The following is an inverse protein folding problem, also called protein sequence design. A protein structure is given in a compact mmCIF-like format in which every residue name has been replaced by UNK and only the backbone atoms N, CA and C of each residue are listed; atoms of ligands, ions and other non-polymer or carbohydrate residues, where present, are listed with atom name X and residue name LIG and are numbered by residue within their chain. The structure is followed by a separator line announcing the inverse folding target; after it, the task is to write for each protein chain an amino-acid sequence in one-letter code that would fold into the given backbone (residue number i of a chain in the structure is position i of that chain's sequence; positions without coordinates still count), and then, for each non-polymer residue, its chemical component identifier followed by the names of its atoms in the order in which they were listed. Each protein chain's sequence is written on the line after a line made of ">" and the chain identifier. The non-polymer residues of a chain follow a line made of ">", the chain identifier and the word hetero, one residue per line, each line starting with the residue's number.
data_IF_856989774663
#
_entry.id   IF_856989774663
#
_cell.length_a   1.000
_cell.length_b   1.000
_cell.length_c   1.000
_cell.angle_alpha   90.00
_cell.angle_beta   90.00
_cell.angle_gamma   90.00
#
_symmetry.space_group_name_H-M   'P 1'
#
loop_
_entity.id
_entity.type
_entity.pdbx_description
1 polymer ?
#
# COMPACT_ATOMS: atom_id res chain seq x y z
N UNK A 1 22.92 -15.87 68.85
CA UNK A 1 23.20 -15.75 68.13
C UNK A 1 21.56 -16.46 67.12
N UNK A 2 21.48 -15.82 65.93
CA UNK A 2 20.44 -15.13 65.58
C UNK A 2 19.08 -15.86 64.36
N UNK A 3 18.60 -15.15 64.51
CA UNK A 3 17.68 -14.96 63.01
C UNK A 3 16.79 -13.29 62.55
N UNK A 4 17.33 -12.47 62.21
CA UNK A 4 17.26 -11.25 61.77
C UNK A 4 16.22 -11.57 60.10
N UNK A 5 15.59 -11.14 60.32
CA UNK A 5 14.07 -11.53 58.87
C UNK A 5 14.42 -10.25 57.92
N UNK A 6 15.08 -10.26 56.59
CA UNK A 6 15.29 -9.05 55.34
C UNK A 6 14.54 -9.20 54.85
N UNK A 7 13.71 -8.58 55.02
CA UNK A 7 12.18 -8.28 53.93
C UNK A 7 12.98 -7.10 53.00
N UNK A 8 13.27 -7.17 51.40
CA UNK A 8 13.26 -6.24 50.44
C UNK A 8 12.90 -5.38 49.98
N UNK A 9 12.84 -4.50 50.51
CA UNK A 9 12.40 -2.70 50.74
C UNK A 9 11.98 -2.59 49.13
N UNK A 10 10.85 -2.35 48.88
CA UNK A 10 10.14 -1.69 47.45
C UNK A 10 11.07 -0.16 47.34
N UNK A 11 12.31 0.04 46.75
CA UNK A 11 12.55 1.13 46.34
C UNK A 11 11.78 2.40 45.30
N UNK A 12 10.84 2.96 45.75
CA UNK A 12 10.21 3.86 45.17
C UNK A 12 11.40 5.32 44.62
N UNK A 13 12.07 4.81 43.30
CA UNK A 13 12.45 5.96 42.88
C UNK A 13 11.82 7.36 42.50
N UNK A 14 11.89 8.66 42.86
CA UNK A 14 12.09 9.26 42.45
C UNK A 14 11.11 9.67 41.69
N UNK A 15 10.11 10.53 41.56
CA UNK A 15 9.33 11.66 40.85
C UNK A 15 9.85 12.44 40.44
N UNK A 16 10.68 12.52 39.24
CA UNK A 16 11.61 13.92 38.75
C UNK A 16 10.84 14.14 37.73
N UNK A 17 9.77 15.39 38.18
CA UNK A 17 8.84 16.27 37.58
C UNK A 17 9.85 16.61 36.24
N UNK A 18 9.66 15.51 34.92
CA UNK A 18 9.72 16.35 33.34
C UNK A 18 9.12 17.00 32.98
N UNK A 19 10.05 18.56 32.67
CA UNK A 19 8.82 19.50 32.36
C UNK A 19 8.62 18.92 30.91
N UNK A 20 7.45 18.52 30.46
CA UNK A 20 6.88 18.21 29.37
C UNK A 20 6.69 19.54 28.16
N UNK A 21 7.48 19.70 27.46
CA UNK A 21 8.15 20.66 26.45
C UNK A 21 6.43 19.72 25.66
N UNK A 22 5.40 20.75 25.93
CA UNK A 22 4.59 20.83 25.22
C UNK A 22 4.55 20.77 23.50
N UNK A 23 5.01 19.89 22.96
CA UNK A 23 4.65 19.97 21.63
C UNK A 23 3.46 20.14 21.23
N UNK A 24 3.35 20.87 20.21
CA UNK A 24 2.18 21.38 19.86
C UNK A 24 1.59 19.94 18.92
N UNK A 25 0.31 19.41 19.43
CA UNK A 25 -0.38 17.97 18.48
C UNK A 25 -0.20 18.55 17.55
N UNK A 26 0.35 17.86 15.98
CA UNK A 26 0.05 18.11 14.94
C UNK A 26 -1.11 17.95 14.51
N UNK A 27 -1.31 19.26 14.16
CA UNK A 27 -2.55 19.84 13.67
C UNK A 27 -3.96 19.10 12.78
N UNK A 28 -4.63 18.53 13.11
CA UNK A 28 -5.24 17.97 12.64
C UNK A 28 -6.15 18.17 11.49
N UNK A 29 -6.40 17.26 10.35
CA UNK A 29 -6.71 17.42 8.82
C UNK A 29 -8.03 18.16 8.78
N UNK A 30 -8.63 18.77 8.53
CA UNK A 30 -10.23 19.38 8.58
C UNK A 30 -10.90 18.47 7.83
N UNK A 31 -12.43 18.20 7.96
CA UNK A 31 -12.70 17.81 7.23
C UNK A 31 -13.11 17.70 5.58
N UNK A 32 -13.09 19.32 5.10
CA UNK A 32 -12.56 19.85 4.13
C UNK A 32 -11.94 19.28 3.51
N UNK A 33 -10.41 19.51 3.80
CA UNK A 33 -10.05 18.85 3.47
C UNK A 33 -9.48 17.15 3.53
N UNK A 34 -10.32 16.78 4.05
CA UNK A 34 -10.35 15.17 4.12
C UNK A 34 -11.14 15.03 2.78
N UNK A 35 -12.27 15.53 2.65
CA UNK A 35 -13.27 15.17 1.56
C UNK A 35 -12.89 15.08 0.23
N UNK A 36 -11.92 16.48 -0.10
CA UNK A 36 -11.37 16.64 -1.42
C UNK A 36 -10.37 15.30 -1.67
N UNK A 37 -9.73 14.98 -1.10
CA UNK A 37 -9.01 14.25 -1.26
C UNK A 37 -8.45 13.35 0.17
N UNK A 38 -9.19 12.16 0.54
CA UNK A 38 -8.97 11.17 1.46
C UNK A 38 -7.66 10.91 1.79
N UNK A 39 -7.06 9.93 0.89
CA UNK A 39 -5.97 9.76 1.02
C UNK A 39 -4.69 10.14 -0.17
N UNK A 40 -4.26 11.24 0.30
CA UNK A 40 -3.25 11.56 -0.59
C UNK A 40 -2.47 10.73 -0.65
N UNK A 41 -1.39 9.91 0.54
CA UNK A 41 -0.49 8.99 0.32
C UNK A 41 -0.72 7.63 -0.34
N UNK A 42 -2.03 7.24 -0.34
CA UNK A 42 -2.29 6.12 -1.13
C UNK A 42 -2.76 6.13 -2.86
N UNK A 43 -3.01 8.21 -3.25
CA UNK A 43 -2.62 7.99 -4.77
C UNK A 43 -1.29 7.65 -5.51
N UNK A 44 -0.03 7.09 -4.42
CA UNK A 44 1.36 6.91 -5.24
C UNK A 44 0.81 5.15 -5.39
N UNK A 45 -0.16 4.60 -5.20
CA UNK A 45 -0.19 3.19 -5.70
C UNK A 45 -0.96 2.99 -7.18
N UNK A 46 -1.38 4.40 -7.32
CA UNK A 46 -1.88 4.50 -9.10
C UNK A 46 -0.59 4.47 -10.07
N UNK A 47 0.68 4.38 -9.56
CA UNK A 47 1.83 4.19 -10.51
C UNK A 47 1.56 2.54 -11.01
N UNK A 48 0.84 1.95 -10.24
CA UNK A 48 0.78 0.37 -10.80
C UNK A 48 -0.32 0.38 -11.85
N UNK A 49 -1.64 1.36 -12.01
CA UNK A 49 -2.09 1.12 -13.10
C UNK A 49 -1.12 1.46 -14.14
N UNK A 50 -0.55 2.49 -14.18
CA UNK A 50 0.18 3.09 -15.23
C UNK A 50 1.42 2.27 -15.60
N UNK A 51 2.17 1.96 -14.97
CA UNK A 51 2.91 0.98 -15.15
C UNK A 51 2.83 -0.56 -15.30
N UNK A 52 2.08 -1.07 -15.47
CA UNK A 52 0.59 -1.99 -16.25
C UNK A 52 -0.13 -1.49 -17.28
N UNK A 53 -0.13 -0.51 -17.48
CA UNK A 53 -0.84 -0.13 -19.08
C UNK A 53 0.31 -0.02 -19.78
N UNK A 54 1.74 1.04 -19.10
CA UNK A 54 2.80 1.34 -19.95
C UNK A 54 3.22 -0.09 -20.52
N UNK A 55 3.29 -0.92 -19.64
CA UNK A 55 4.06 -2.62 -20.00
C UNK A 55 3.41 -3.27 -20.84
N UNK A 56 1.70 -3.14 -21.18
CA UNK A 56 1.09 -3.58 -22.21
C UNK A 56 1.32 -2.52 -23.19
N UNK A 57 1.22 -1.57 -23.45
CA UNK A 57 1.61 -0.92 -24.55
C UNK A 57 2.97 -1.17 -25.32
N UNK A 58 4.11 -1.35 -24.59
CA UNK A 58 5.61 -1.53 -24.98
C UNK A 58 4.65 -2.91 -25.76
N UNK A 59 4.43 -3.68 -24.97
CA UNK A 59 4.08 -5.26 -25.89
C UNK A 59 3.34 -5.23 -26.96
N UNK A 60 2.65 -4.55 -27.26
CA UNK A 60 1.77 -4.43 -28.55
C UNK A 60 2.40 -3.28 -29.55
N UNK A 61 3.04 -2.42 -29.54
CA UNK A 61 3.84 -1.65 -29.47
C UNK A 61 2.71 -0.48 -30.43
N UNK A 62 1.99 -0.76 -29.79
CA UNK A 62 0.64 0.17 -30.40
C UNK A 62 0.63 1.85 -29.62
N UNK A 63 0.86 3.03 -30.16
CA UNK A 63 0.67 4.58 -29.66
C UNK A 63 0.00 5.10 -30.11
N UNK A 64 -1.58 5.10 -29.48
CA UNK A 64 -2.13 6.40 -30.48
C UNK A 64 -2.77 7.45 -29.33
N UNK A 65 -2.85 8.35 -29.47
CA UNK A 65 -3.87 9.31 -28.96
C UNK A 65 -4.95 8.84 -28.52
N UNK A 66 -5.70 8.27 -28.67
CA UNK A 66 -7.04 7.65 -28.15
C UNK A 66 -6.86 6.78 -26.93
N UNK A 67 -5.72 5.75 -26.86
CA UNK A 67 -5.20 5.06 -26.59
C UNK A 67 -4.41 5.81 -25.26
N UNK A 68 -3.67 6.93 -25.23
CA UNK A 68 -3.24 7.52 -24.11
C UNK A 68 -4.29 8.63 -23.21
N UNK A 69 -5.13 8.92 -24.51
CA UNK A 69 -6.58 9.69 -23.42
C UNK A 69 -7.59 8.79 -22.31
N UNK A 70 -7.38 7.43 -23.33
CA UNK A 70 -8.24 6.47 -22.53
C UNK A 70 -7.79 5.93 -21.17
N UNK A 71 -6.14 5.70 -21.30
CA UNK A 71 -5.73 5.47 -20.22
C UNK A 71 -4.92 6.59 -19.19
N UNK A 72 -4.72 7.42 -19.43
CA UNK A 72 -5.63 8.75 -18.20
C UNK A 72 -6.59 9.14 -18.29
N UNK A 73 -8.14 9.23 -18.39
CA UNK A 73 -8.95 8.85 -17.93
C UNK A 73 -9.42 7.56 -17.02
N UNK A 74 -8.81 6.36 -17.52
CA UNK A 74 -9.22 5.24 -16.37
C UNK A 74 -8.58 5.54 -15.44
N UNK A 75 -7.33 6.14 -15.66
CA UNK A 75 -5.86 6.42 -14.34
C UNK A 75 -6.93 7.28 -12.92
N UNK A 76 -7.08 8.20 -13.56
CA UNK A 76 -8.19 9.54 -13.61
C UNK A 76 -9.49 9.06 -12.23
N UNK A 77 -9.99 8.18 -12.82
CA UNK A 77 -11.28 7.72 -12.53
C UNK A 77 -10.95 6.70 -11.65
N UNK A 78 -10.08 5.78 -11.59
CA UNK A 78 -9.84 4.60 -10.57
C UNK A 78 -9.32 5.25 -9.69
N UNK A 79 -8.55 6.02 -9.82
CA UNK A 79 -7.45 6.18 -8.28
C UNK A 79 -8.09 7.64 -7.83
N UNK A 80 -8.82 8.39 -8.40
CA UNK A 80 -9.56 9.88 -7.42
C UNK A 80 -10.90 9.86 -7.33
N UNK A 81 -11.68 8.31 -8.05
CA UNK A 81 -12.99 8.48 -7.81
C UNK A 81 -13.11 7.19 -6.81
N UNK A 82 -12.82 6.13 -7.62
CA UNK A 82 -13.02 4.96 -7.46
C UNK A 82 -12.14 4.37 -6.20
N UNK A 83 -11.04 4.61 -5.96
CA UNK A 83 -10.47 4.14 -4.96
C UNK A 83 -10.26 5.08 -3.84
N UNK A 84 -10.38 6.53 -4.12
CA UNK A 84 -11.00 7.43 -2.87
C UNK A 84 -12.32 7.21 -2.43
N UNK A 85 -13.42 6.62 -2.72
CA UNK A 85 -14.54 6.50 -2.66
C UNK A 85 -14.60 4.67 -1.62
N UNK A 86 -14.20 3.90 -2.11
CA UNK A 86 -13.40 2.96 -1.08
C UNK A 86 -12.49 3.29 -0.17
N UNK A 87 -11.76 4.23 -0.22
CA UNK A 87 -11.17 4.90 1.28
C UNK A 87 -11.97 4.99 2.06
N UNK A 88 -12.85 5.71 1.50
CA UNK A 88 -13.80 7.19 2.11
C UNK A 88 -14.71 5.59 3.02
N UNK A 89 -14.91 4.72 2.54
CA UNK A 89 -15.55 3.55 2.89
C UNK A 89 -15.22 2.89 3.96
N UNK A 90 -14.26 2.15 4.19
CA UNK A 90 -13.01 1.72 4.85
C UNK A 90 -12.75 2.66 6.50
N UNK A 91 -12.94 3.94 6.19
CA UNK A 91 -12.75 5.42 7.09
C UNK A 91 -13.72 5.13 7.88
N UNK A 92 -14.78 5.36 7.48
CA UNK A 92 -15.85 5.37 8.02
C UNK A 92 -16.73 4.03 9.11
N UNK A 93 -16.29 3.13 8.67
CA UNK A 93 -16.38 1.60 8.87
C UNK A 93 -15.50 1.26 10.22
N UNK A 94 -14.29 2.00 9.97
CA UNK A 94 -13.00 1.91 10.98
C UNK A 94 -12.52 2.66 11.72
N UNK A 95 -13.88 3.98 11.90
CA UNK A 95 -13.37 5.06 12.27
C UNK A 95 -13.49 4.98 13.73
N UNK A 96 -14.02 4.48 14.95
CA UNK A 96 -14.10 4.47 16.28
C UNK A 96 -12.05 4.08 16.64
N UNK A 97 -11.86 2.92 15.76
CA UNK A 97 -10.76 2.51 15.88
C UNK A 97 -9.56 3.14 15.33
N UNK A 98 -10.02 4.32 14.35
CA UNK A 98 -9.17 4.69 13.79
C UNK A 98 -8.58 6.38 15.05
N UNK A 99 -9.81 6.47 15.74
CA UNK A 99 -9.48 7.75 16.78
C UNK A 99 -9.00 7.35 17.90
N UNK A 100 -8.74 6.01 18.59
CA UNK A 100 -8.29 4.98 19.65
C UNK A 100 -6.47 4.49 19.46
N UNK A 101 -6.24 5.00 17.85
CA UNK A 101 -5.27 4.28 17.44
C UNK A 101 -3.90 5.50 18.14
N UNK A 102 -2.70 5.30 18.35
CA UNK A 102 -1.78 5.76 18.98
C UNK A 102 -1.03 6.90 18.34
N UNK A 103 -0.93 6.32 16.76
CA UNK A 103 -0.84 8.04 15.18
C UNK A 103 -2.35 8.29 15.08
N UNK A 104 -3.25 8.32 15.81
CA UNK A 104 -4.57 8.87 15.37
C UNK A 104 -4.68 10.01 14.45
N UNK A 105 -3.54 11.08 14.90
CA UNK A 105 -3.37 12.48 14.52
C UNK A 105 -2.74 12.85 13.16
N UNK A 106 -1.70 11.65 12.85
CA UNK A 106 -0.84 11.88 11.82
C UNK A 106 -1.61 10.38 10.48
N UNK A 107 -2.30 9.66 10.68
CA UNK A 107 -2.71 8.52 9.77
C UNK A 107 -3.48 9.16 8.59
N UNK A 108 -3.84 10.64 8.46
CA UNK A 108 -4.33 11.19 7.93
C UNK A 108 -6.16 10.42 7.18
N UNK A 109 -6.58 9.45 8.66
CA UNK A 109 -8.33 8.91 8.42
C UNK A 109 -9.31 10.16 8.38
N UNK A 110 -10.91 9.80 8.68
CA UNK A 110 -11.72 10.75 8.71
C UNK A 110 -11.38 11.19 10.08
N UNK A 111 -11.46 12.61 10.07
CA UNK A 111 -11.02 13.79 11.44
C UNK A 111 -12.06 13.12 12.77
N UNK A 112 -11.78 13.48 13.53
CA UNK A 112 -12.67 13.50 14.48
C UNK A 112 -12.97 14.72 14.96
N UNK A 113 -13.85 14.90 16.17
CA UNK A 113 -14.01 14.07 17.12
C UNK A 113 -15.44 13.08 17.29
N UNK A 114 -15.89 12.39 18.21
CA UNK A 114 -16.25 11.10 18.06
C UNK A 114 -17.45 11.94 18.33
N UNK A 115 -17.75 12.71 19.31
CA UNK A 115 -18.90 13.37 19.29
C UNK A 115 -19.75 14.67 18.20
N UNK A 116 -19.40 14.40 16.61
CA UNK A 116 -19.42 14.83 15.75
C UNK A 116 -19.03 13.43 14.70
N UNK A 117 -19.30 12.55 14.55
CA UNK A 117 -19.14 10.87 14.43
C UNK A 117 -20.58 11.21 13.44
N UNK A 118 -21.74 11.14 13.82
CA UNK A 118 -22.71 11.05 12.64
C UNK A 118 -22.50 12.04 11.48
N UNK A 119 -22.18 13.49 11.67
CA UNK A 119 -22.07 14.49 10.52
C UNK A 119 -20.98 13.79 9.77
N UNK A 120 -19.90 13.41 10.66
CA UNK A 120 -18.92 13.49 9.41
C UNK A 120 -18.51 12.14 8.58
N UNK A 121 -19.37 11.18 8.86
CA UNK A 121 -19.55 10.17 8.53
C UNK A 121 -20.36 10.35 7.22
N UNK A 122 -21.72 10.99 7.45
CA UNK A 122 -22.65 11.23 6.72
C UNK A 122 -21.85 11.89 5.31
N UNK A 123 -21.24 13.17 5.82
CA UNK A 123 -20.46 13.98 4.75
C UNK A 123 -19.48 12.86 4.08
N UNK A 124 -18.90 12.07 4.54
CA UNK A 124 -17.77 11.21 3.84
C UNK A 124 -18.87 10.04 2.84
N UNK A 125 -19.68 9.72 3.38
CA UNK A 125 -20.44 8.61 2.84
C UNK A 125 -21.28 9.81 1.35
N UNK A 126 -21.67 10.80 1.53
CA UNK A 126 -22.57 11.62 0.50
C UNK A 126 -21.68 11.92 -0.63
N UNK A 127 -20.46 12.10 0.10
CA UNK A 127 -19.15 12.26 -1.31
C UNK A 127 -18.62 11.37 -1.86
N UNK A 128 -18.87 9.90 -0.88
CA UNK A 128 -18.20 9.13 -1.45
C UNK A 128 -19.11 8.08 -2.96
N UNK A 129 -20.65 8.83 -2.63
CA UNK A 129 -21.55 8.50 -3.60
C UNK A 129 -21.48 9.29 -4.82
N UNK A 130 -21.34 10.42 -4.93
CA UNK A 130 -21.19 11.26 -5.69
C UNK A 130 -19.98 11.26 -6.69
N UNK A 131 -18.80 10.62 -5.68
CA UNK A 131 -17.52 9.67 -6.67
C UNK A 131 -17.78 9.02 -7.81
N UNK A 132 -18.57 8.01 -6.93
CA UNK A 132 -19.27 6.96 -7.71
C UNK A 132 -20.01 7.27 -8.91
N UNK A 133 -21.34 8.05 -8.47
CA UNK A 133 -21.88 8.96 -10.16
C UNK A 133 -21.35 9.94 -10.74
N UNK A 134 -20.33 10.21 -10.60
CA UNK A 134 -19.44 10.86 -11.51
C UNK A 134 -18.75 10.00 -12.28
N UNK A 135 -17.90 8.71 -11.42
CA UNK A 135 -17.18 7.68 -12.55
C UNK A 135 -18.32 7.37 -13.46
N UNK A 136 -19.45 7.03 -13.16
CA UNK A 136 -20.61 6.61 -13.83
C UNK A 136 -20.88 7.70 -15.45
N UNK A 137 -21.07 8.94 -15.04
CA UNK A 137 -20.92 10.28 -16.02
C UNK A 137 -19.91 10.04 -16.73
N UNK A 138 -19.02 9.78 -16.27
CA UNK A 138 -17.72 9.52 -17.19
C UNK A 138 -17.85 8.28 -18.62
N UNK A 139 -17.93 7.35 -18.15
CA UNK A 139 -18.26 6.23 -18.83
C UNK A 139 -19.46 6.46 -19.84
N UNK A 140 -20.12 7.31 -19.36
CA UNK A 140 -21.39 7.48 -20.06
C UNK A 140 -21.41 8.26 -21.57
N UNK A 141 -20.74 9.46 -20.84
CA UNK A 141 -19.79 10.62 -21.31
C UNK A 141 -18.95 10.36 -22.35
N UNK A 142 -18.35 9.74 -22.80
CA UNK A 142 -17.56 9.46 -23.33
C UNK A 142 -17.38 7.46 -24.26
N UNK A 143 -18.09 7.34 -24.41
CA UNK A 143 -18.34 6.37 -25.20
C UNK A 143 -17.66 5.94 -26.16
N UNK A 144 -17.03 6.26 -27.15
CA UNK A 144 -15.85 5.87 -27.89
C UNK A 144 -14.61 5.92 -27.10
N UNK A 145 -13.98 5.77 -25.69
CA UNK A 145 -13.11 5.31 -24.71
C UNK A 145 -13.08 3.74 -24.55
N UNK A 146 -14.54 3.48 -24.77
CA UNK A 146 -14.74 1.92 -24.35
C UNK A 146 -14.89 1.99 -22.75
N UNK A 147 -15.04 2.70 -21.94
CA UNK A 147 -14.67 2.77 -20.29
C UNK A 147 -15.50 1.57 -19.45
N UNK A 148 -16.56 1.14 -20.19
CA UNK A 148 -17.87 0.50 -19.38
C UNK A 148 -16.83 -0.73 -19.09
N UNK A 149 -16.61 -1.71 -19.76
CA UNK A 149 -15.90 -2.58 -19.16
C UNK A 149 -14.87 -2.67 -18.65
N UNK A 150 -14.03 -1.93 -18.58
CA UNK A 150 -12.85 -1.67 -17.44
C UNK A 150 -12.73 -1.08 -16.47
N UNK A 151 -13.49 0.22 -16.46
CA UNK A 151 -13.86 0.98 -15.03
C UNK A 151 -15.68 0.12 -14.39
N UNK A 152 -16.30 -0.82 -15.03
CA UNK A 152 -17.66 -1.32 -14.36
C UNK A 152 -16.62 -2.80 -13.65
N UNK A 153 -15.76 -3.28 -14.52
CA UNK A 153 -15.23 -4.57 -14.13
C UNK A 153 -14.49 -3.89 -12.55
N UNK A 154 -13.72 -3.07 -13.05
CA UNK A 154 -12.42 -2.45 -11.92
C UNK A 154 -13.32 -2.05 -10.77
N UNK A 155 -14.56 -1.05 -10.88
CA UNK A 155 -15.07 -0.41 -9.77
C UNK A 155 -15.58 -2.04 -9.29
N UNK A 156 -16.26 -2.73 -9.24
CA UNK A 156 -17.00 -4.36 -9.13
C UNK A 156 -15.78 -4.75 -8.56
N UNK A 157 -14.93 -5.37 -8.61
CA UNK A 157 -13.50 -5.82 -8.50
C UNK A 157 -12.87 -4.75 -7.07
N UNK A 158 -12.69 -3.51 -6.83
CA UNK A 158 -12.35 -2.87 -5.91
C UNK A 158 -13.31 -2.54 -4.94
N UNK A 159 -14.90 -2.74 -4.76
CA UNK A 159 -15.60 -2.58 -3.68
C UNK A 159 -15.75 -4.36 -3.32
N UNK A 160 -15.69 -5.00 -4.41
CA UNK A 160 -15.81 -6.79 -4.12
C UNK A 160 -14.74 -7.49 -3.41
N UNK A 161 -13.65 -7.14 -3.20
CA UNK A 161 -12.22 -7.08 -2.90
C UNK A 161 -12.65 -6.55 -1.15
N UNK A 162 -12.96 -4.67 -1.22
CA UNK A 162 -13.25 -4.63 -0.18
C UNK A 162 -14.11 -4.78 0.88
N UNK A 163 -15.49 -5.52 0.19
CA UNK A 163 -16.71 -6.11 1.01
C UNK A 163 -15.71 -7.40 1.48
N UNK A 164 -15.09 -8.04 0.70
CA UNK A 164 -14.25 -10.06 1.05
C UNK A 164 -13.40 -9.41 2.23
N UNK A 165 -12.47 -8.61 2.36
CA UNK A 165 -11.93 -7.89 3.21
C UNK A 165 -12.59 -7.71 4.39
N UNK A 166 -13.71 -6.68 4.19
CA UNK A 166 -14.36 -6.44 5.81
C UNK A 166 -15.14 -7.27 6.02
N UNK A 167 -15.75 -8.02 5.87
CA UNK A 167 -16.26 -9.56 6.23
C UNK A 167 -15.52 -10.39 6.91
N UNK A 168 -14.19 -10.67 6.15
CA UNK A 168 -12.90 -11.68 7.17
C UNK A 168 -12.51 -10.76 8.03
N UNK A 169 -12.36 -9.64 7.92
CA UNK A 169 -11.84 -8.41 9.27
C UNK A 169 -12.82 -8.42 10.60
N UNK A 170 -14.37 -7.96 10.21
CA UNK A 170 -15.40 -8.28 11.25
C UNK A 170 -15.38 -9.54 11.62
N UNK A 171 -15.08 -10.72 11.24
CA UNK A 171 -15.05 -11.72 12.07
C UNK A 171 -13.70 -12.13 12.40
N UNK A 172 -12.77 -11.49 12.70
CA UNK A 172 -11.41 -11.77 13.09
C UNK A 172 -10.44 -10.58 14.08
N UNK A 173 -11.33 -9.96 13.87
CA UNK A 173 -10.38 -8.06 14.91
C UNK A 173 -11.60 -7.53 15.79
N UNK A 174 -11.35 -7.42 16.99
CA UNK A 174 -11.91 -6.38 17.92
C UNK A 174 -12.48 -7.12 19.02
N UNK A 175 -12.83 -8.73 18.78
CA UNK A 175 -13.29 -9.56 19.58
C UNK A 175 -12.60 -9.20 21.30
N UNK A 176 -13.26 -8.69 22.09
CA UNK A 176 -12.11 -7.86 23.24
C UNK A 176 -12.21 -8.83 23.99
N UNK A 177 -12.75 -10.47 24.24
CA UNK A 177 -13.34 -11.36 25.16
C UNK A 177 -12.28 -13.07 24.25
N UNK A 178 -12.19 -12.95 22.74
CA UNK A 178 -11.56 -14.28 22.55
C UNK A 178 -9.82 -14.04 22.47
N UNK A 179 -9.30 -15.39 23.25
CA UNK A 179 -7.99 -15.42 23.89
C UNK A 179 -7.30 -15.08 22.38
N UNK A 180 -7.53 -16.14 21.54
CA UNK A 180 -6.53 -15.56 20.05
C UNK A 180 -7.18 -15.73 18.37
N UNK A 181 -7.09 -15.18 17.87
CA UNK A 181 -7.36 -14.83 16.88
C UNK A 181 -7.20 -16.51 15.62
N UNK A 182 -7.44 -17.15 15.19
CA UNK A 182 -7.17 -17.91 14.95
C UNK A 182 -5.95 -18.03 13.78
N UNK A 183 -5.22 -18.65 13.28
CA UNK A 183 -4.17 -18.36 12.44
C UNK A 183 -4.67 -17.99 11.03
N UNK A 184 -5.61 -19.17 10.54
CA UNK A 184 -5.73 -19.30 9.34
C UNK A 184 -6.80 -17.64 8.69
N UNK A 185 -7.61 -17.38 9.92
CA UNK A 185 -8.18 -16.26 9.73
C UNK A 185 -7.15 -14.66 9.32
N UNK A 186 -6.24 -14.91 10.05
CA UNK A 186 -5.08 -13.99 9.59
C UNK A 186 -4.48 -14.06 8.13
N UNK A 187 -4.03 -15.28 7.94
CA UNK A 187 -4.13 -15.36 6.82
C UNK A 187 -4.69 -15.23 5.10
N UNK A 188 -6.18 -15.40 5.65
CA UNK A 188 -6.92 -15.13 4.91
C UNK A 188 -7.45 -13.69 4.37
N UNK A 189 -6.93 -12.81 5.62
CA UNK A 189 -6.75 -11.23 5.54
C UNK A 189 -5.77 -11.14 4.50
N UNK A 190 -4.94 -11.75 5.04
CA UNK A 190 -3.35 -11.02 4.14
C UNK A 190 -3.47 -11.40 2.57
N UNK A 191 -4.24 -12.66 2.10
CA UNK A 191 -4.46 -12.84 0.99
C UNK A 191 -5.62 -11.93 0.49
N UNK A 192 -6.47 -12.02 1.16
CA UNK A 192 -7.40 -10.69 0.65
C UNK A 192 -6.97 -9.20 0.18
N UNK A 193 -6.20 -8.91 1.19
CA UNK A 193 -5.75 -7.36 0.46
C UNK A 193 -4.72 -7.49 -0.46
N UNK A 194 -3.95 -8.96 -0.54
CA UNK A 194 -3.45 -8.77 -1.92
C UNK A 194 -4.03 -8.56 -3.22
N UNK A 195 -5.15 -8.84 -3.24
CA UNK A 195 -5.97 -9.22 -4.43
C UNK A 195 -6.58 -7.85 -4.84
N UNK A 196 -6.36 -6.84 -4.20
CA UNK A 196 -6.30 -5.63 -4.74
C UNK A 196 -5.72 -4.48 -5.23
N UNK A 197 -4.70 -5.18 -5.16
CA UNK A 197 -3.36 -5.20 -5.96
C UNK A 197 -3.59 -5.98 -7.76
N UNK A 198 -4.18 -6.98 -7.63
CA UNK A 198 -4.38 -8.15 -8.64
C UNK A 198 -5.20 -7.07 -9.56
N UNK A 199 -6.74 -6.62 -8.55
CA UNK A 199 -7.79 -5.11 -9.54
C UNK A 199 -6.77 -4.32 -10.29
N UNK A 200 -6.08 -3.34 -9.72
CA UNK A 200 -5.65 -1.99 -9.96
C UNK A 200 -4.65 -2.60 -10.91
N UNK A 201 -3.88 -3.44 -10.58
CA UNK A 201 -2.94 -3.70 -11.90
C UNK A 201 -3.64 -4.47 -13.23
N UNK A 202 -4.49 -5.58 -13.07
CA UNK A 202 -5.74 -6.15 -14.32
C UNK A 202 -6.04 -4.52 -14.81
N UNK A 203 -6.46 -3.38 -14.33
CA UNK A 203 -7.18 -2.43 -14.63
C UNK A 203 -6.15 -1.62 -15.86
N UNK A 204 -5.07 -1.23 -15.32
CA UNK A 204 -4.18 -1.07 -16.20
C UNK A 204 -3.76 -1.63 -17.40
N UNK A 205 -3.16 -3.00 -17.23
CA UNK A 205 -2.95 -3.64 -18.07
C UNK A 205 -4.12 -3.94 -19.41
N UNK A 206 -5.78 -4.34 -18.75
CA UNK A 206 -6.48 -4.06 -19.52
C UNK A 206 -6.99 -2.63 -20.59
N UNK A 207 -6.43 -1.63 -20.53
CA UNK A 207 -6.55 -0.80 -21.51
C UNK A 207 -5.34 -1.09 -22.60
N UNK A 208 -4.44 -1.78 -22.13
CA UNK A 208 -3.60 -2.03 -23.72
C UNK A 208 -3.91 -3.33 -24.10
N UNK A 209 -4.38 -4.15 -22.95
CA UNK A 209 -4.27 -6.01 -23.67
C UNK A 209 -6.08 -6.51 -23.78
N UNK A 210 -6.27 -6.95 -24.05
CA UNK A 210 -7.68 -7.65 -23.83
C UNK A 210 -7.08 -8.80 -23.79
N UNK A 211 -7.99 -9.07 -21.85
CA UNK A 211 -7.79 -10.16 -20.96
C UNK A 211 -8.59 -11.23 -21.56
N UNK A 212 -9.27 -11.57 -22.29
CA UNK A 212 -10.02 -12.50 -22.65
C UNK A 212 -9.55 -12.85 -24.36
N UNK A 213 -8.67 -12.07 -25.19
CA UNK A 213 -8.06 -12.82 -25.94
C UNK A 213 -6.35 -13.67 -25.02
N UNK A 214 -6.25 -13.18 -23.92
CA UNK A 214 -5.08 -13.27 -23.58
C UNK A 214 -4.67 -14.15 -22.39
N UNK A 215 -6.07 -15.08 -21.90
CA UNK A 215 -6.26 -15.69 -20.72
C UNK A 215 -5.20 -16.19 -19.89
N UNK A 216 -3.75 -16.91 -20.33
CA UNK A 216 -2.83 -17.47 -20.11
C UNK A 216 -1.98 -15.88 -19.13
N UNK A 217 -1.56 -14.87 -20.03
CA UNK A 217 -1.36 -13.79 -19.61
C UNK A 217 -2.24 -12.85 -18.50
N UNK A 218 -3.40 -13.20 -18.37
CA UNK A 218 -4.27 -12.59 -17.26
C UNK A 218 -4.09 -13.29 -16.45
N UNK A 219 -3.82 -14.72 -16.18
CA UNK A 219 -4.09 -15.74 -14.84
C UNK A 219 -2.27 -15.58 -14.50
N UNK A 220 -1.34 -15.07 -15.17
CA UNK A 220 -0.22 -14.86 -14.63
C UNK A 220 0.14 -13.88 -14.31
N UNK A 221 -0.24 -12.79 -14.62
CA UNK A 221 -0.62 -11.17 -14.14
C UNK A 221 -1.40 -11.53 -13.12
N UNK A 222 -2.02 -12.15 -12.91
CA UNK A 222 -2.97 -12.11 -11.37
C UNK A 222 -2.22 -12.76 -9.83
N UNK A 223 -1.76 -13.74 -10.72
CA UNK A 223 -0.87 -14.34 -9.63
C UNK A 223 0.29 -13.44 -9.39
N UNK A 224 0.90 -12.88 -10.49
CA UNK A 224 2.01 -11.82 -10.36
C UNK A 224 1.39 -10.38 -9.38
N UNK A 225 0.61 -10.00 -9.82
CA UNK A 225 0.04 -8.92 -9.30
C UNK A 225 -0.35 -9.16 -7.69
N UNK A 226 -1.54 -10.21 -6.97
CA UNK A 226 -1.98 -10.86 -6.06
C UNK A 226 -0.55 -11.10 -5.15
N UNK A 227 0.32 -11.78 -5.73
CA UNK A 227 1.44 -12.31 -4.79
C UNK A 227 2.71 -10.78 -4.07
N UNK A 228 2.54 -9.91 -5.59
CA UNK A 228 3.09 -8.63 -5.13
C UNK A 228 2.12 -7.50 -3.95
N UNK A 229 1.08 -8.02 -3.81
CA UNK A 229 0.16 -6.88 -3.54
C UNK A 229 0.20 -7.43 -1.93
N UNK A 230 0.05 -8.56 -1.65
CA UNK A 230 0.17 -9.69 -0.06
C UNK A 230 1.65 -9.61 -0.07
N UNK A 231 2.66 -9.24 -0.28
CA UNK A 231 4.41 -8.75 -0.04
C UNK A 231 3.98 -7.75 0.02
N UNK A 232 3.66 -6.54 -0.63
CA UNK A 232 3.63 -4.85 0.12
C UNK A 232 2.43 -4.88 1.03
N UNK A 233 1.34 -5.77 1.37
CA UNK A 233 0.65 -5.12 2.34
C UNK A 233 0.92 -6.01 3.59
N UNK A 234 2.08 -7.11 3.85
CA UNK A 234 2.57 -7.15 4.88
C UNK A 234 3.80 -6.71 5.26
N UNK A 235 4.66 -6.15 4.23
CA UNK A 235 5.67 -5.98 4.31
C UNK A 235 5.36 -4.16 4.90
N UNK A 236 3.95 -3.44 5.07
CA UNK A 236 3.94 -2.45 5.57
C UNK A 236 3.44 -2.53 6.66
N UNK A 237 2.29 -3.63 7.08
CA UNK A 237 2.24 -3.87 8.27
C UNK A 237 2.92 -3.97 9.22
N UNK A 238 3.89 -5.11 8.76
CA UNK A 238 5.26 -5.19 9.61
C UNK A 238 5.46 -4.23 10.77
N UNK A 239 5.89 -3.05 9.23
CA UNK A 239 6.27 -1.58 9.63
C UNK A 239 5.93 -0.69 10.45
N UNK A 240 4.32 -0.72 10.00
CA UNK A 240 3.24 -0.09 10.83
C UNK A 240 3.28 -1.06 12.42
N UNK A 241 3.16 -2.02 12.17
CA UNK A 241 3.24 -2.21 14.01
C UNK A 241 3.94 -1.76 14.59
N UNK A 242 5.53 -1.64 14.29
CA UNK A 242 6.64 -1.05 15.31
C UNK A 242 5.84 0.60 15.67
N UNK A 243 4.72 1.01 15.47
CA UNK A 243 4.08 1.93 16.44
C UNK A 243 3.22 1.06 17.58
N UNK A 244 3.86 0.17 17.76
CA UNK A 244 3.51 -0.76 19.16
C UNK A 244 4.71 -0.73 19.69
N UNK A 245 5.69 -0.84 19.37
CA UNK A 245 6.80 -1.57 20.14
C UNK A 245 7.50 0.08 20.58
N UNK A 246 8.19 0.10 21.65
CA UNK A 246 9.49 0.42 22.27
C UNK A 246 10.88 -0.31 22.89
N UNK A 247 11.95 0.74 22.65
CA UNK A 247 13.17 -0.06 22.72
C UNK A 247 13.55 -0.25 24.65
N UNK A 248 13.96 -1.30 24.77
CA UNK A 248 14.25 -1.22 26.06
C UNK A 248 15.43 -1.99 26.09
N UNK A 249 17.11 -1.37 26.43
CA UNK A 249 18.42 -2.31 26.39
C UNK A 249 18.62 -2.75 24.84
N UNK A 250 18.28 -2.39 23.73
CA UNK A 250 18.56 -2.78 22.68
C UNK A 250 18.02 -3.51 22.00
N UNK A 251 16.43 -4.39 22.95
CA UNK A 251 15.31 -5.11 22.36
C UNK A 251 14.18 -4.21 22.23
N UNK A 252 13.40 -5.17 21.63
CA UNK A 252 12.09 -4.67 21.01
C UNK A 252 11.17 -5.10 21.53
N UNK A 253 10.36 -3.98 22.69
CA UNK A 253 9.17 -4.53 23.62
C UNK A 253 7.97 -4.07 23.11
N UNK A 254 6.89 -5.06 23.01
CA UNK A 254 5.87 -4.79 22.12
C UNK A 254 4.83 -4.64 23.50
N UNK A 255 3.92 -3.14 23.07
CA UNK A 255 2.47 -3.36 24.04
C UNK A 255 1.46 -3.07 23.22
N UNK A 256 0.42 -3.51 22.93
CA UNK A 256 -0.69 -3.50 22.09
C UNK A 256 -2.09 -3.91 23.04
N UNK A 257 -3.36 -2.89 22.86
CA UNK A 257 -4.29 -2.99 23.70
C UNK A 257 -5.42 -3.95 22.83
N UNK A 258 -6.05 -4.87 23.09
CA UNK A 258 -7.03 -5.44 22.85
C UNK A 258 -8.66 -4.38 21.38
N UNK A 259 -8.62 -3.18 22.14
CA UNK A 259 -9.46 -1.84 21.75
C UNK A 259 -8.77 -1.46 20.48
N UNK A 260 -7.19 -2.04 19.83
CA UNK A 260 -6.77 -1.31 19.02
C UNK A 260 -7.87 -1.96 17.23
N UNK A 261 -7.94 -3.17 17.24
CA UNK A 261 -8.51 -4.40 16.49
C UNK A 261 -6.89 -4.36 15.41
N UNK A 262 -6.01 -4.68 15.68
CA UNK A 262 -4.85 -4.73 14.62
C UNK A 262 -4.24 -5.64 14.64
N UNK A 263 -4.97 -7.24 15.08
CA UNK A 263 -4.09 -8.66 15.26
C UNK A 263 -3.91 -8.87 14.63
N UNK A 264 -4.21 -8.70 13.11
CA UNK A 264 -3.67 -9.26 11.94
C UNK A 264 -2.27 -8.70 11.29
N UNK A 265 -2.36 -7.05 12.24
CA UNK A 265 -0.69 -6.72 12.11
C UNK A 265 0.19 -7.08 12.95
N UNK A 266 -0.79 -7.27 13.87
CA UNK A 266 0.63 -8.03 15.17
C UNK A 266 0.94 -9.11 15.06
N UNK A 267 0.46 -10.03 14.71
CA UNK A 267 0.52 -11.34 13.85
C UNK A 267 1.68 -11.40 13.18
N UNK A 268 2.14 -10.17 12.63
CA UNK A 268 3.52 -10.34 11.76
C UNK A 268 4.81 -10.16 12.38
N UNK A 269 4.81 -9.79 13.74
CA UNK A 269 5.99 -9.24 15.09
C UNK A 269 6.44 -10.34 14.67
N UNK A 270 6.33 -11.61 14.96
CA UNK A 270 6.60 -12.93 14.85
C UNK A 270 7.91 -13.00 14.37
N UNK A 271 7.87 -12.96 13.05
CA UNK A 271 9.05 -12.48 11.79
C UNK A 271 10.17 -11.67 11.89
N UNK A 272 9.35 -10.79 12.66
CA UNK A 272 10.50 -9.47 13.21
C UNK A 272 11.88 -9.99 14.27
N UNK A 273 12.92 -9.18 13.74
CA UNK A 273 14.00 -9.43 14.27
C UNK A 273 13.61 -8.70 16.07
N UNK A 274 14.44 -9.38 17.31
CA UNK A 274 13.92 -9.09 18.31
C UNK A 274 14.69 -7.76 18.76
N UNK A 275 16.19 -7.68 18.31
CA UNK A 275 17.46 -6.91 18.51
C UNK A 275 16.97 -5.40 17.41
N UNK A 276 17.04 -4.19 17.71
CA UNK A 276 17.74 -3.14 16.90
C UNK A 276 18.99 -3.15 16.35
N UNK A 277 19.26 -2.44 15.29
CA UNK A 277 21.10 -2.38 15.24
C UNK A 277 21.54 -1.00 15.93
N UNK A 278 22.52 -1.42 16.02
CA UNK A 278 23.83 -0.45 16.13
C UNK A 278 23.17 0.94 15.96
N UNK A 279 23.74 1.81 16.52
CA UNK A 279 23.04 3.62 16.96
C UNK A 279 21.72 3.74 16.34
N UNK A 280 20.28 2.59 16.64
CA UNK A 280 19.31 2.84 16.50
C UNK A 280 18.50 3.24 18.20
N UNK A 281 18.02 4.53 18.15
CA UNK A 281 17.73 4.78 19.64
C UNK A 281 16.06 5.02 19.43
N UNK A 282 15.42 4.92 18.15
CA UNK A 282 14.43 5.71 18.05
C UNK A 282 13.40 4.30 16.90
N UNK A 283 12.49 3.77 17.58
CA UNK A 283 11.86 2.89 17.01
C UNK A 283 11.45 3.64 15.00
N UNK A 284 10.89 4.78 15.60
CA UNK A 284 10.76 5.73 14.24
C UNK A 284 11.70 5.23 13.32
N UNK A 285 12.76 5.24 13.76
CA UNK A 285 13.58 5.06 12.46
C UNK A 285 14.42 3.25 11.93
N UNK A 286 13.80 2.81 13.17
CA UNK A 286 14.25 1.10 12.89
C UNK A 286 13.26 0.62 11.29
N UNK A 287 14.34 0.13 10.72
CA UNK A 287 13.66 -0.17 9.53
C UNK A 287 13.95 -2.33 9.67
N UNK A 288 12.76 -2.72 9.95
CA UNK A 288 13.18 -4.38 10.82
C UNK A 288 13.35 -5.56 9.67
N UNK A 289 12.90 -5.03 7.86
CA UNK A 289 12.90 -6.03 7.19
C UNK A 289 13.97 -6.00 6.53
N UNK A 290 15.14 -5.12 6.58
CA UNK A 290 16.22 -4.70 6.36
C UNK A 290 17.18 -5.86 6.49
N UNK A 291 16.75 -6.64 7.80
CA UNK A 291 18.01 -7.57 8.20
C UNK A 291 16.88 -8.63 7.72
N UNK A 292 17.95 -9.71 7.87
CA UNK A 292 17.57 -11.36 7.59
C UNK A 292 16.01 -11.31 8.04
N UNK A 293 15.10 -11.95 7.81
CA UNK A 293 13.39 -12.55 8.02
C UNK A 293 13.44 -13.89 7.70
N UNK A 294 12.95 -14.56 8.29
CA UNK A 294 12.69 -16.06 7.86
C UNK A 294 12.28 -16.20 6.28
N UNK A 295 12.67 -17.52 5.62
CA UNK A 295 11.91 -17.28 4.44
C UNK A 295 10.18 -17.82 4.37
N UNK A 296 10.05 -18.52 5.44
CA UNK A 296 8.43 -18.51 5.94
C UNK A 296 7.77 -17.17 6.51
N UNK A 297 8.29 -16.05 6.47
CA UNK A 297 7.45 -14.88 6.58
C UNK A 297 6.38 -14.83 5.48
N UNK A 298 5.38 -14.12 5.40
CA UNK A 298 4.22 -14.16 4.30
C UNK A 298 4.42 -13.25 3.44
N UNK A 299 5.46 -12.05 4.20
CA UNK A 299 5.74 -11.43 2.52
C UNK A 299 7.15 -11.91 1.20
N UNK A 300 7.93 -12.52 2.33
CA UNK A 300 8.99 -13.70 1.60
C UNK A 300 8.33 -14.55 0.71
N UNK A 301 7.25 -15.34 1.34
CA UNK A 301 6.83 -16.32 0.56
C UNK A 301 5.79 -15.77 -0.74
N UNK A 302 5.10 -14.54 -0.34
CA UNK A 302 4.12 -13.75 -1.88
C UNK A 302 5.43 -13.18 -2.50
N UNK A 303 6.23 -12.97 -2.06
CA UNK A 303 7.62 -12.48 -3.16
C UNK A 303 7.79 -13.53 -4.02
N UNK A 304 7.92 -14.82 -3.39
CA UNK A 304 8.54 -16.09 -4.86
C UNK A 304 7.12 -15.92 -5.56
N UNK A 305 6.22 -16.07 -5.47
CA UNK A 305 4.94 -16.25 -5.73
C UNK A 305 4.84 -15.21 -6.75
N UNK A 306 4.82 -13.95 -6.42
CA UNK A 306 5.36 -13.15 -7.15
C UNK A 306 6.30 -13.29 -8.61
N UNK A 307 7.38 -13.12 -7.93
CA UNK A 307 8.21 -13.29 -8.65
C UNK A 307 7.88 -14.63 -10.32
N UNK A 308 7.96 -15.79 -9.73
CA UNK A 308 7.08 -16.54 -10.42
C UNK A 308 5.86 -15.87 -11.41
N UNK A 309 4.77 -15.92 -10.94
CA UNK A 309 3.66 -14.64 -11.81
C UNK A 309 4.28 -13.81 -12.95
N UNK A 310 5.29 -12.64 -11.90
CA UNK A 310 5.62 -11.97 -13.10
C UNK A 310 6.75 -11.66 -14.10
N UNK A 311 7.27 -12.72 -13.85
CA UNK A 311 8.50 -13.96 -15.25
C UNK A 311 7.62 -14.32 -15.76
N UNK A 312 6.52 -15.09 -15.80
CA UNK A 312 5.65 -16.00 -16.41
C UNK A 312 5.05 -14.52 -17.43
N UNK A 313 4.37 -13.58 -16.34
CA UNK A 313 3.40 -12.78 -16.75
C UNK A 313 4.07 -11.84 -18.42
N UNK A 314 5.97 -11.71 -18.11
CA UNK A 314 6.82 -11.06 -18.97
C UNK A 314 7.01 -11.43 -19.71
N UNK A 315 6.96 -12.81 -20.53
CA UNK A 315 6.92 -13.98 -21.17
C UNK A 315 5.81 -14.04 -22.01
N UNK A 316 4.34 -14.08 -21.40
CA UNK A 316 3.57 -14.04 -21.94
C UNK A 316 3.07 -13.11 -22.57
N UNK A 317 3.89 -11.19 -22.43
CA UNK A 317 3.20 -10.36 -22.78
C UNK A 317 3.71 -10.12 -24.18
N UNK A 318 5.07 -10.44 -23.92
CA UNK A 318 5.80 -10.42 -25.33
C UNK A 318 5.58 -11.30 -26.80
N UNK A 319 5.26 -12.68 -26.26
CA UNK A 319 4.69 -12.84 -26.91
C UNK A 319 4.02 -14.44 -26.89
N UNK A 320 3.09 -15.15 -27.19
CA UNK A 320 2.70 -16.35 -26.52
C UNK A 320 3.29 -17.42 -26.84
N UNK A 321 3.31 -18.19 -26.05
CA UNK A 321 4.70 -19.57 -25.89
C UNK A 321 4.13 -20.96 -25.26
N UNK A 322 4.27 -22.00 -25.42
CA UNK A 322 4.09 -23.05 -24.84
C UNK A 322 4.34 -23.14 -23.42
N UNK A 323 3.48 -24.17 -22.76
CA UNK A 323 3.06 -24.02 -20.90
C UNK A 323 4.75 -24.20 -20.46
N UNK A 324 5.48 -25.06 -20.85
CA UNK A 324 6.78 -26.14 -20.74
C UNK A 324 7.64 -24.74 -20.71
N UNK A 325 7.78 -23.82 -21.60
CA UNK A 325 8.43 -22.41 -21.78
C UNK A 325 7.84 -21.75 -20.37
N UNK A 326 6.80 -21.35 -20.75
CA UNK A 326 6.30 -20.75 -19.15
C UNK A 326 6.73 -21.16 -17.92
N UNK A 327 6.23 -22.48 -17.83
CA UNK A 327 6.85 -22.87 -16.44
C UNK A 327 8.28 -23.03 -15.98
N UNK A 328 9.11 -23.02 -16.88
CA UNK A 328 10.68 -22.85 -17.03
C UNK A 328 11.29 -21.65 -16.66
N UNK A 329 10.38 -20.18 -17.43
CA UNK A 329 10.29 -19.20 -16.83
C UNK A 329 9.93 -19.07 -15.47
N UNK A 330 8.92 -19.22 -15.31
CA UNK A 330 8.49 -19.11 -13.83
C UNK A 330 9.10 -19.56 -12.96
N UNK A 331 9.73 -20.91 -12.94
CA UNK A 331 10.58 -21.58 -12.40
C UNK A 331 11.60 -20.84 -11.95
N UNK A 332 12.35 -20.32 -13.04
CA UNK A 332 13.76 -19.59 -12.92
C UNK A 332 13.65 -18.00 -11.92
N UNK A 333 11.90 -17.26 -12.30
CA UNK A 333 11.49 -16.15 -11.84
C UNK A 333 11.66 -16.33 -10.10
N UNK A 334 10.86 -17.46 -9.69
CA UNK A 334 10.58 -18.08 -8.73
C UNK A 334 11.90 -18.14 -7.63
N UNK A 335 13.00 -18.88 -8.70
CA UNK A 335 14.41 -19.50 -7.64
C UNK A 335 15.12 -18.00 -7.68
N UNK A 336 14.95 -17.19 -8.81
CA UNK A 336 15.88 -15.63 -8.70
C UNK A 336 15.18 -14.70 -7.41
N UNK A 337 13.92 -14.87 -7.45
CA UNK A 337 13.40 -13.85 -5.85
C UNK A 337 13.75 -14.58 -4.68
N UNK A 338 13.94 -16.17 -4.62
CA UNK A 338 14.35 -16.62 -3.41
C UNK A 338 15.14 -16.77 -3.26
N UNK A 339 16.34 -16.36 -4.03
CA UNK A 339 17.84 -15.47 -3.73
C UNK A 339 18.01 -14.43 -3.44
N UNK A 340 16.91 -13.47 -3.79
CA UNK A 340 17.14 -12.02 -3.33
C UNK A 340 16.44 -11.68 -2.30
N UNK A 341 15.42 -13.08 -2.08
CA UNK A 341 14.85 -12.31 -0.27
C UNK A 341 15.59 -13.27 0.81
N UNK A 342 16.01 -14.32 0.20
CA UNK A 342 17.25 -15.22 1.88
C UNK A 342 18.40 -14.19 1.72
N UNK A 343 19.10 -13.40 0.73
CA UNK A 343 20.15 -13.10 1.23
C UNK A 343 19.93 -11.33 1.60
N UNK A 344 20.44 -10.61 2.50
CA UNK A 344 19.98 -9.40 3.16
C UNK A 344 21.25 -8.55 3.00
N UNK A 345 22.35 -9.06 2.98
CA UNK A 345 23.62 -8.86 2.94
C UNK A 345 23.63 -8.19 1.18
N UNK A 346 23.94 -7.37 0.72
CA UNK A 346 24.58 -7.05 -0.74
C UNK A 346 23.26 -7.55 -1.84
N UNK A 347 21.87 -7.09 -1.32
CA UNK A 347 20.79 -7.86 -1.74
C UNK A 347 20.74 -6.99 -3.53
N UNK A 348 21.38 -6.07 -3.60
CA UNK A 348 21.63 -5.31 -4.53
C UNK A 348 22.01 -6.09 -5.87
N UNK A 349 23.45 -6.67 -5.21
CA UNK A 349 24.39 -7.12 -6.01
C UNK A 349 23.33 -8.54 -6.63
N UNK A 350 22.72 -9.10 -6.13
CA UNK A 350 22.07 -10.22 -6.12
C UNK A 350 20.87 -10.19 -6.86
N UNK A 351 20.29 -8.87 -7.18
CA UNK A 351 19.30 -8.79 -7.74
C UNK A 351 19.69 -8.65 -9.04
N UNK A 352 20.94 -7.91 -9.16
CA UNK A 352 21.64 -7.21 -10.60
C UNK A 352 22.05 -8.86 -11.34
N UNK A 353 22.23 -9.91 -10.24
CA UNK A 353 22.87 -11.60 -10.85
C UNK A 353 21.48 -12.37 -11.23
N UNK A 354 20.41 -11.95 -10.80
CA UNK A 354 19.30 -12.78 -10.79
C UNK A 354 18.72 -12.44 -11.99
N UNK A 355 18.41 -11.06 -12.53
CA UNK A 355 18.31 -10.15 -13.54
C UNK A 355 18.73 -10.56 -14.53
N UNK A 356 20.51 -10.79 -14.35
CA UNK A 356 21.09 -11.33 -15.34
C UNK A 356 20.54 -12.99 -15.81
N UNK A 357 20.65 -13.59 -15.24
CA UNK A 357 20.38 -15.09 -15.11
C UNK A 357 18.59 -15.02 -15.85
N UNK A 358 17.73 -14.40 -15.77
CA UNK A 358 16.51 -14.28 -15.79
C UNK A 358 16.76 -13.87 -17.35
N UNK A 359 17.11 -12.92 -17.99
CA UNK A 359 17.63 -12.65 -19.05
C UNK A 359 18.28 -13.28 -19.93
N UNK A 360 19.10 -14.37 -19.50
CA UNK A 360 19.89 -15.55 -20.15
C UNK A 360 18.73 -16.63 -20.57
N UNK A 361 18.30 -16.71 -19.69
CA UNK A 361 17.18 -17.92 -19.93
C UNK A 361 16.42 -17.29 -21.05
N UNK A 362 15.90 -16.06 -20.73
CA UNK A 362 14.58 -15.61 -21.78
C UNK A 362 15.53 -15.35 -23.15
N UNK A 363 17.16 -15.17 -23.30
CA UNK A 363 17.32 -15.57 -24.71
C UNK A 363 17.87 -16.99 -24.97
N UNK A 364 17.65 -17.47 -24.38
CA UNK A 364 18.06 -19.19 -24.98
C UNK A 364 16.84 -19.77 -25.51
N UNK A 365 16.06 -18.94 -24.51
CA UNK A 365 14.07 -19.88 -24.73
C UNK A 365 14.07 -18.95 -26.09
N UNK A 366 14.67 -17.97 -26.73
CA UNK A 366 14.20 -17.16 -27.98
C UNK A 366 13.33 -16.13 -27.90
N UNK A 367 13.23 -15.42 -26.43
CA UNK A 367 11.87 -14.58 -26.52
C UNK A 367 12.15 -13.82 -27.06
N UNK A 368 11.29 -13.04 -28.08
CA UNK A 368 11.23 -11.65 -28.41
C UNK A 368 11.53 -10.61 -27.17
N UNK A 369 12.06 -9.08 -27.44
CA UNK A 369 12.39 -8.56 -26.66
C UNK A 369 12.68 -8.59 -25.10
N UNK A 370 13.77 -9.69 -24.96
CA UNK A 370 14.21 -10.26 -23.50
C UNK A 370 14.39 -9.14 -22.37
N UNK A 371 14.00 -7.65 -22.43
CA UNK A 371 14.35 -6.65 -21.76
C UNK A 371 13.22 -6.52 -21.48
N UNK A 372 12.14 -6.56 -22.39
CA UNK A 372 10.66 -5.99 -22.04
C UNK A 372 10.16 -7.10 -21.28
N UNK A 373 10.58 -8.45 -21.44
CA UNK A 373 10.03 -10.11 -20.96
C UNK A 373 10.27 -9.70 -19.35
N UNK A 374 11.84 -9.33 -19.03
CA UNK A 374 12.01 -9.78 -17.82
C UNK A 374 11.54 -8.06 -16.54
N UNK A 375 10.95 -7.24 -17.86
CA UNK A 375 10.90 -5.94 -16.75
C UNK A 375 9.93 -6.17 -15.96
N UNK A 376 8.27 -7.07 -15.86
CA UNK A 376 7.90 -7.05 -14.75
C UNK A 376 8.35 -7.52 -13.68
N UNK A 377 8.96 -8.51 -13.72
CA UNK A 377 9.74 -9.48 -12.46
C UNK A 377 11.09 -8.30 -11.94
N UNK A 378 11.54 -7.23 -12.76
CA UNK A 378 12.51 -6.20 -12.32
C UNK A 378 11.98 -5.48 -11.33
N UNK A 379 10.67 -4.84 -12.22
CA UNK A 379 9.58 -3.76 -11.04
C UNK A 379 9.51 -4.49 -9.98
N UNK A 380 8.96 -5.64 -9.91
CA UNK A 380 8.11 -6.28 -8.95
C UNK A 380 9.61 -6.23 -7.72
N UNK A 381 10.72 -6.77 -7.98
CA UNK A 381 11.72 -7.14 -7.10
C UNK A 381 12.77 -5.89 -6.29
N UNK A 382 12.43 -4.63 -7.74
CA UNK A 382 12.69 -3.29 -7.20
C UNK A 382 11.51 -2.78 -6.30
N UNK A 383 10.34 -2.93 -5.89
CA UNK A 383 9.52 -2.67 -5.50
C UNK A 383 9.34 -3.45 -4.07
N UNK A 384 9.85 -4.68 -3.70
CA UNK A 384 10.49 -5.22 -2.54
C UNK A 384 11.29 -5.00 -1.84
N UNK A 385 12.46 -4.28 -2.73
CA UNK A 385 13.64 -4.00 -1.82
C UNK A 385 13.20 -2.85 -1.42
N UNK A 386 12.66 -1.48 -2.27
CA UNK A 386 12.25 -0.47 -1.71
C UNK A 386 11.44 -0.65 -0.19
N UNK A 387 10.50 -1.42 -0.07
CA UNK A 387 9.58 -1.96 1.04
C UNK A 387 10.85 -2.39 1.89
N UNK A 388 11.34 -3.39 2.38
CA UNK A 388 11.83 -3.89 2.59
C UNK A 388 13.50 -2.89 3.97
N UNK A 389 13.15 -1.43 2.61
CA UNK A 389 14.20 -0.58 3.59
C UNK A 389 13.13 0.35 3.98
N UNK A 390 11.69 0.16 4.26
CA UNK A 390 10.97 1.44 5.24
C UNK A 390 11.63 1.16 6.53
N UNK A 391 11.21 2.51 7.26
CA UNK A 391 10.97 2.63 8.52
C UNK A 391 9.90 3.17 9.27
N UNK A 392 9.16 3.55 9.88
CA UNK A 392 8.15 4.13 10.35
C UNK A 392 8.26 5.33 10.24
N UNK A 393 9.25 6.07 10.25
CA UNK A 393 9.40 7.71 10.03
C UNK A 393 8.93 7.59 8.50
N UNK A 394 9.54 7.15 7.84
CA UNK A 394 9.83 7.00 6.05
C UNK A 394 8.19 6.96 5.84
N UNK A 395 7.30 6.27 6.47
CA UNK A 395 5.63 6.04 5.87
C UNK A 395 4.95 7.32 6.53
N UNK A 396 5.21 8.26 7.73
CA UNK A 396 4.65 9.31 8.22
C UNK A 396 5.19 10.52 7.27
N UNK A 397 6.01 10.58 6.40
CA UNK A 397 6.76 11.66 6.07
C UNK A 397 6.33 12.19 4.85
N UNK A 398 5.17 12.67 4.41
CA UNK A 398 4.87 13.25 3.17
C UNK A 398 6.30 14.17 2.37
N UNK A 399 6.67 12.66 1.13
CA UNK A 399 8.16 12.77 0.67
C UNK A 399 7.88 14.71 -0.20
N UNK A 400 9.30 15.34 -0.85
CA UNK A 400 9.26 16.51 -1.57
C UNK A 400 8.86 16.61 -2.60
N UNK A 401 8.69 15.68 -3.26
CA UNK A 401 7.54 14.81 -4.51
C UNK A 401 6.37 15.10 -4.37
N UNK A 402 5.76 15.12 -3.07
CA UNK A 402 4.28 15.66 -3.03
C UNK A 402 4.67 17.49 -2.88
N UNK A 403 5.68 17.77 -2.56
CA UNK A 403 5.31 19.24 -2.78
C UNK A 403 5.56 19.64 -3.91
N UNK A 404 6.64 19.29 -4.60
CA UNK A 404 6.72 19.22 -6.31
C UNK A 404 5.47 19.16 -6.94
N UNK A 405 4.51 18.37 -7.05
CA UNK A 405 2.96 18.16 -7.56
C UNK A 405 2.35 19.12 -6.89
N UNK A 406 2.31 19.51 -5.48
CA UNK A 406 1.75 20.50 -4.95
C UNK A 406 2.10 21.64 -5.76
N UNK A 407 3.27 22.00 -6.27
CA UNK A 407 3.89 23.41 -6.97
C UNK A 407 3.24 23.08 -8.15
N UNK A 408 3.44 22.23 -9.06
CA UNK A 408 2.56 22.01 -10.06
C UNK A 408 1.42 22.00 -10.46
N UNK A 409 0.54 21.51 -9.74
CA UNK A 409 -1.21 21.43 -9.33
C UNK A 409 -1.74 23.40 -8.95
N UNK A 410 -0.41 23.59 -8.18
CA UNK A 410 -0.62 25.35 -7.63
C UNK A 410 -0.15 26.20 -8.77
N UNK A 411 0.68 25.86 -9.67
CA UNK A 411 0.63 26.72 -11.13
C UNK A 411 -0.60 26.70 -12.32
N UNK A 412 -0.53 25.35 -12.45
CA UNK A 412 -1.98 25.05 -13.24
C UNK A 412 -3.32 25.65 -12.31
N UNK A 413 -3.28 25.62 -11.35
CA UNK A 413 -4.15 26.31 -10.45
C UNK A 413 -4.65 27.62 -10.78
N UNK A 414 -3.65 28.54 -10.53
CA UNK A 414 -3.12 29.92 -10.89
C UNK A 414 -3.45 29.78 -12.08
N UNK A 415 -2.72 29.34 -12.98
CA UNK A 415 -3.14 29.58 -14.28
C UNK A 415 -4.62 29.52 -14.95
N UNK A 416 -5.68 28.59 -14.19
CA UNK A 416 -6.50 28.31 -14.47
C UNK A 416 -7.83 29.58 -13.93
N UNK A 417 -7.87 29.84 -12.35
CA UNK A 417 -8.12 30.49 -11.93
C UNK A 417 -7.78 32.53 -11.97
N UNK A 418 -6.75 32.95 -12.82
CA UNK A 418 -6.30 34.39 -12.53
C UNK A 418 -5.71 34.11 -11.42
N UNK A 419 -4.51 35.35 -11.62
CA UNK A 419 -3.42 35.66 -10.03
C UNK A 419 -4.41 36.36 -9.35
N UNK A 420 -5.45 36.97 -9.52
CA UNK A 420 -5.73 38.15 -8.52
C UNK A 420 -6.82 36.99 -7.58
N UNK A 421 -8.12 36.20 -7.94
CA UNK A 421 -8.22 34.88 -7.57
C UNK A 421 -7.58 33.97 -6.61
N UNK A 422 -6.35 33.28 -6.99
CA UNK A 422 -5.72 32.81 -6.33
C UNK A 422 -5.02 33.73 -5.04
N UNK A 423 -4.84 35.04 -5.27
CA UNK A 423 -4.15 35.70 -3.91
C UNK A 423 -5.27 35.82 -2.69
N UNK A 424 -6.83 36.20 -3.50
CA UNK A 424 -7.68 35.77 -2.44
C UNK A 424 -8.04 34.96 -1.70
N UNK A 425 -7.86 33.33 -2.29
CA UNK A 425 -7.65 32.06 -1.65
C UNK A 425 -6.24 31.91 -0.57
N UNK A 426 -5.64 33.01 -0.93
CA UNK A 426 -4.42 32.36 0.26
C UNK A 426 -4.48 33.31 1.56
N UNK A 427 -5.32 34.25 1.66
CA UNK A 427 -5.24 35.30 2.90
C UNK A 427 -6.12 34.04 3.65
N UNK A 428 -5.59 33.66 4.84
CA UNK A 428 -6.77 33.11 5.74
C UNK A 428 -7.50 33.95 6.38
N UNK A 429 -8.89 33.49 6.57
CA UNK A 429 -10.22 34.55 6.19
C UNK A 429 -9.89 34.84 7.62
N UNK A 430 -9.36 36.31 8.36
CA UNK A 430 -9.50 36.94 9.19
C UNK A 430 -11.06 36.65 9.57
N UNK A 431 -11.07 35.96 10.81
CA UNK A 431 -12.57 36.44 11.66
C UNK A 431 -12.77 37.64 12.17
N UNK A 432 -13.58 38.85 11.35
CA UNK A 432 -13.41 40.33 12.06
C UNK A 432 -14.29 40.00 13.21
N UNK A 433 -12.83 40.54 14.16
CA UNK A 433 -13.71 40.85 15.22
C UNK A 433 -14.22 42.35 14.99
N UNK A 434 -14.89 42.84 15.44
CA UNK A 434 -15.96 43.99 15.98
C UNK A 434 -15.29 45.48 15.56
N UNK A 435 -15.66 46.36 15.37
CA UNK A 435 -16.43 47.62 15.48
C UNK A 435 -17.50 47.29 15.48
#
# INVERSE_FOLDING_TARGET
>A
MPAGGNTPGVTVVGSYARRAITVSPPRQRSLARYLLLPRPKDVTKGWLVGTTCALGVLSTGEVNGMLLLRALVVMIVIELLVYQARYQWNDVRGFVADQNHPSSTTRGRLPGPLSRARFHVSASCAIAALRLALAGVVILAFPDLHLGGILGLGGAGVFGVAIAYELLRSATTGRGHAACVPIRSVVLLWLAVGSGYAVRGLVGLAVAVDPWKRPELFFAAVVALWGYGVAFVTCRWAVEAASFAAIRDGRVAWNARPDQAREHQLALIRWLPSHVGAGVTKVADWAPLRQRTALTAPWNLAAVVAGAGAAASGRLLVSPCSVEITVCVAAVGAAATLIAVSISRRRALVVVLAALSLLGTLSVTATPRPLLASSPWLLMICAYQFFTTRTLASLSRTRPRARLAHRTFATIARLAIGETTWQAMQRPGRCGKEV
#
